data_IF_923657851817
#
_entry.id   IF_923657851817
#
_cell.length_a   1.000
_cell.length_b   1.000
_cell.length_c   1.000
_cell.angle_alpha   90.00
_cell.angle_beta   90.00
_cell.angle_gamma   90.00
#
_symmetry.space_group_name_H-M   'P 1'
#
loop_
_entity.id
_entity.type
_entity.pdbx_description
1 polymer ?
#
# COMPACT_ATOMS: atom_id res chain seq x y z
N UNK A 1 7.81 14.76 -26.60
CA UNK A 1 6.76 15.35 -26.29
C UNK A 1 6.04 14.99 -25.26
N UNK A 2 5.57 14.98 -23.82
CA UNK A 2 4.48 14.64 -22.91
C UNK A 2 3.26 14.52 -23.94
N UNK A 3 2.56 13.24 -23.70
CA UNK A 3 1.55 12.66 -23.90
C UNK A 3 0.57 12.48 -22.39
N UNK A 4 -1.18 13.05 -22.58
CA UNK A 4 -1.66 12.79 -21.28
C UNK A 4 -2.96 12.24 -21.63
N UNK A 5 -3.19 11.11 -21.17
CA UNK A 5 -4.51 9.93 -21.63
C UNK A 5 -5.19 10.50 -19.95
N UNK A 6 -6.83 10.62 -20.47
CA UNK A 6 -7.68 10.14 -19.32
C UNK A 6 -8.63 9.62 -19.95
N UNK A 7 -8.41 8.05 -19.14
CA UNK A 7 -9.40 6.91 -19.01
C UNK A 7 -10.67 6.76 -18.99
N UNK A 8 -11.06 8.06 -18.61
CA UNK A 8 -12.97 8.25 -18.29
C UNK A 8 -13.86 8.99 -20.08
N UNK A 9 -12.40 9.43 -20.67
CA UNK A 9 -12.77 9.07 -22.47
C UNK A 9 -12.40 8.82 -23.27
N UNK A 10 -11.96 7.73 -23.24
CA UNK A 10 -11.63 6.35 -24.42
C UNK A 10 -12.28 5.38 -24.18
N UNK A 11 -12.55 4.62 -25.51
CA UNK A 11 -13.36 2.99 -25.36
C UNK A 11 -15.15 3.13 -25.40
N UNK A 12 -15.07 3.83 -26.62
CA UNK A 12 -16.61 3.21 -26.90
C UNK A 12 -16.78 3.39 -28.33
N UNK A 13 -15.10 2.41 -29.20
CA UNK A 13 -15.19 1.67 -30.42
C UNK A 13 -13.92 0.93 -30.71
N UNK A 14 -13.10 1.24 -30.01
CA UNK A 14 -11.39 0.24 -30.53
C UNK A 14 -10.80 -0.15 -28.80
N UNK A 15 -10.62 -1.20 -28.60
CA UNK A 15 -10.16 -1.67 -27.77
C UNK A 15 -9.11 -2.04 -27.46
N UNK A 16 -7.99 -0.51 -27.91
CA UNK A 16 -6.77 0.34 -27.51
C UNK A 16 -6.77 1.52 -27.52
N UNK A 17 -6.42 2.34 -26.86
CA UNK A 17 -6.21 3.60 -27.09
C UNK A 17 -4.49 3.97 -28.10
N UNK A 18 -4.60 4.62 -29.58
CA UNK A 18 -3.23 4.46 -30.13
C UNK A 18 -2.65 5.60 -29.41
N UNK A 19 -1.37 5.83 -28.47
CA UNK A 19 -0.61 6.48 -28.21
C UNK A 19 0.91 6.64 -29.56
N UNK A 20 -0.17 7.86 -30.40
CA UNK A 20 1.33 7.96 -30.78
C UNK A 20 2.86 8.36 -30.45
N UNK A 21 3.79 8.32 -30.58
CA UNK A 21 5.00 8.47 -30.19
C UNK A 21 5.99 8.61 -31.00
N UNK A 22 7.27 9.32 -30.99
CA UNK A 22 8.18 9.31 -31.79
C UNK A 22 8.68 8.05 -32.01
N UNK A 23 8.93 7.44 -33.00
CA UNK A 23 9.61 6.18 -33.47
C UNK A 23 11.18 6.34 -33.09
N UNK A 24 11.68 4.85 -32.31
CA UNK A 24 13.11 4.60 -32.31
C UNK A 24 13.82 5.52 -31.25
N UNK A 25 12.77 6.04 -30.15
CA UNK A 25 13.52 6.45 -28.81
C UNK A 25 12.80 5.38 -27.60
N UNK A 26 13.67 5.59 -26.83
CA UNK A 26 13.34 4.93 -25.20
C UNK A 26 12.24 6.68 -25.15
N UNK A 27 11.29 5.33 -24.25
CA UNK A 27 9.88 6.60 -23.59
C UNK A 27 9.97 5.82 -22.10
N UNK A 28 9.48 7.54 -21.43
CA UNK A 28 9.31 7.01 -19.94
C UNK A 28 7.57 6.70 -19.95
N UNK A 29 6.84 6.06 -19.21
CA UNK A 29 5.54 5.98 -19.11
C UNK A 29 5.26 6.08 -17.49
N UNK A 30 4.01 7.61 -17.55
CA UNK A 30 3.94 7.39 -15.97
C UNK A 30 2.32 6.82 -15.96
N UNK A 31 1.83 5.99 -15.07
CA UNK A 31 0.51 5.27 -14.71
C UNK A 31 0.36 6.30 -13.56
N UNK A 32 -1.20 6.54 -13.17
CA UNK A 32 -1.28 7.28 -11.76
C UNK A 32 -2.97 6.74 -11.73
N UNK A 33 -3.14 6.21 -10.62
CA UNK A 33 -4.55 6.03 -10.89
C UNK A 33 -5.16 6.28 -9.28
N UNK A 34 -6.47 6.47 -9.21
CA UNK A 34 -6.97 6.83 -7.53
C UNK A 34 -6.70 8.25 -7.03
N UNK A 35 -5.71 8.85 -7.47
CA UNK A 35 -5.24 9.89 -6.69
C UNK A 35 -6.27 10.94 -5.77
N UNK A 36 -6.97 11.08 -6.32
CA UNK A 36 -7.79 12.13 -5.56
C UNK A 36 -7.78 11.85 -4.44
N UNK A 37 -8.02 11.30 -3.28
CA UNK A 37 -7.57 11.04 -1.51
C UNK A 37 -5.88 10.84 -1.28
N UNK A 38 -5.37 11.05 -2.02
CA UNK A 38 -3.77 10.76 -1.73
C UNK A 38 -3.13 12.10 -1.20
N UNK A 39 -2.92 12.03 0.32
CA UNK A 39 -2.26 12.95 0.85
C UNK A 39 -0.22 12.65 -0.04
N UNK A 40 -0.34 13.83 -0.90
CA UNK A 40 1.11 13.71 -1.32
C UNK A 40 1.60 14.97 -0.65
N UNK A 41 2.85 14.76 -0.07
CA UNK A 41 3.83 15.76 -0.09
C UNK A 41 5.29 15.83 -1.17
N UNK A 42 5.70 17.48 -1.09
CA UNK A 42 7.01 17.70 -2.10
C UNK A 42 8.16 17.37 -1.28
N UNK A 43 8.61 16.74 -0.45
CA UNK A 43 9.70 16.83 0.97
C UNK A 43 8.54 17.39 1.97
N UNK A 44 9.14 18.25 2.73
CA UNK A 44 8.40 18.88 3.77
C UNK A 44 6.89 19.77 3.65
N UNK A 45 6.57 19.86 2.19
CA UNK A 45 5.04 20.73 1.60
C UNK A 45 4.18 20.06 1.47
N UNK A 46 3.09 19.86 2.15
CA UNK A 46 1.92 19.23 1.77
C UNK A 46 1.66 19.98 0.27
N UNK A 47 1.33 18.90 -1.19
CA UNK A 47 0.39 19.18 -1.85
C UNK A 47 -0.92 19.86 -1.93
N UNK A 48 -1.32 20.98 -1.78
CA UNK A 48 -2.30 21.29 -1.46
C UNK A 48 -3.80 20.59 -2.25
N UNK A 49 -3.58 20.52 -3.38
CA UNK A 49 -4.46 19.95 -4.47
C UNK A 49 -3.74 19.12 -5.27
N UNK A 50 -3.28 17.36 -5.19
CA UNK A 50 -3.10 16.37 -5.59
C UNK A 50 -3.43 15.91 -7.45
N UNK A 51 -5.17 17.00 -7.35
CA UNK A 51 -5.93 16.42 -8.64
C UNK A 51 -4.95 18.12 -9.71
N UNK A 52 -5.21 19.43 -9.19
CA UNK A 52 -4.30 20.36 -9.62
C UNK A 52 -2.98 20.10 -10.04
N UNK A 53 -2.19 19.57 -9.35
CA UNK A 53 -0.68 18.87 -9.63
C UNK A 53 -0.85 17.71 -10.94
N UNK A 54 -1.95 16.88 -11.28
CA UNK A 54 -1.87 16.23 -11.87
C UNK A 54 -3.04 16.98 -13.61
N UNK A 55 -3.98 17.71 -13.23
CA UNK A 55 -4.75 17.71 -14.14
C UNK A 55 -3.99 19.61 -14.65
N UNK A 56 -2.76 19.83 -13.91
CA UNK A 56 -2.50 20.84 -14.67
C UNK A 56 -1.14 20.60 -15.74
N UNK A 57 -0.85 18.98 -15.82
CA UNK A 57 0.04 18.47 -16.82
C UNK A 57 -0.66 19.06 -18.39
N UNK A 58 0.23 19.17 -19.08
CA UNK A 58 -0.44 19.79 -20.60
C UNK A 58 0.79 18.99 -21.42
N UNK A 59 0.04 18.84 -22.83
CA UNK A 59 0.88 18.06 -23.91
C UNK A 59 1.69 19.71 -24.09
N UNK A 60 3.50 19.21 -24.64
CA UNK A 60 4.37 20.26 -25.13
C UNK A 60 4.49 21.05 -23.94
N UNK A 61 4.23 20.53 -22.78
CA UNK A 61 4.88 21.61 -21.89
C UNK A 61 6.13 20.87 -20.98
N UNK A 62 7.16 21.05 -20.70
CA UNK A 62 8.33 20.37 -19.79
C UNK A 62 7.40 19.81 -18.59
N UNK A 63 7.81 18.57 -18.52
CA UNK A 63 7.26 17.36 -17.56
C UNK A 63 8.46 17.68 -16.36
N UNK A 64 7.30 17.81 -15.55
CA UNK A 64 8.01 18.42 -14.04
C UNK A 64 9.00 16.92 -13.30
N UNK A 65 9.37 16.24 -14.48
CA UNK A 65 9.98 14.92 -13.63
C UNK A 65 10.61 14.99 -12.17
N UNK A 66 11.28 15.65 -11.71
CA UNK A 66 11.90 15.75 -10.47
C UNK A 66 11.39 16.03 -8.88
N UNK A 67 10.03 16.73 -9.46
CA UNK A 67 9.33 16.86 -8.62
C UNK A 67 8.21 15.73 -8.50
N UNK A 68 7.30 14.93 -9.33
CA UNK A 68 6.80 13.85 -9.32
C UNK A 68 7.50 12.75 -8.91
N UNK A 69 8.95 12.38 -9.67
CA UNK A 69 9.86 11.43 -8.87
C UNK A 69 9.67 11.59 -7.30
N UNK A 70 9.90 12.73 -6.68
CA UNK A 70 10.28 13.41 -5.72
C UNK A 70 9.01 13.26 -4.52
N UNK A 71 7.81 13.04 -5.16
CA UNK A 71 6.85 12.87 -4.22
C UNK A 71 6.40 11.88 -3.07
N UNK A 72 6.31 12.09 -2.16
CA UNK A 72 5.78 11.08 -1.00
C UNK A 72 4.60 11.04 -0.75
N UNK A 73 3.68 9.95 -0.10
CA UNK A 73 2.46 9.92 0.63
C UNK A 73 2.78 9.86 2.06
N UNK A 74 2.17 10.86 2.65
CA UNK A 74 2.64 10.94 4.49
C UNK A 74 1.14 10.01 4.99
N UNK A 75 1.22 9.54 6.49
CA UNK A 75 0.54 9.03 7.51
C UNK A 75 1.43 9.41 8.72
N UNK A 76 0.93 10.58 9.13
CA UNK A 76 1.75 10.79 10.67
C UNK A 76 0.96 11.28 11.77
N UNK A 77 -0.44 10.27 11.89
CA UNK A 77 -0.97 10.30 12.98
C UNK A 77 -1.44 8.86 13.54
N UNK A 78 -1.42 8.69 15.00
CA UNK A 78 -1.92 7.63 15.33
C UNK A 78 -3.45 7.32 14.85
N UNK A 79 -3.61 6.14 14.48
CA UNK A 79 -4.89 5.66 13.77
C UNK A 79 -5.16 6.23 12.21
N UNK A 80 -4.11 6.67 11.11
CA UNK A 80 -4.00 7.48 10.15
C UNK A 80 -3.21 5.81 9.59
N UNK A 81 -4.40 6.01 7.95
CA UNK A 81 -3.96 4.70 7.39
C UNK A 81 -4.91 5.18 5.70
N UNK A 82 -4.91 4.58 4.93
CA UNK A 82 -4.89 4.63 3.88
C UNK A 82 -6.80 4.20 3.51
N UNK A 83 -7.25 5.66 3.00
CA UNK A 83 -9.21 4.98 2.76
C UNK A 83 -9.21 5.32 1.44
N UNK A 84 -10.37 4.37 0.87
CA UNK A 84 -10.88 4.83 -0.03
C UNK A 84 -10.36 4.44 -1.17
N UNK A 85 -10.24 4.80 -2.08
CA UNK A 85 -9.69 3.81 -3.61
C UNK A 85 -7.90 4.13 -3.18
N UNK A 86 -7.67 2.63 -3.24
CA UNK A 86 -6.27 2.88 -2.87
C UNK A 86 -5.34 3.59 -4.18
N UNK A 87 -4.20 4.54 -3.80
CA UNK A 87 -3.64 5.19 -4.68
C UNK A 87 -2.78 3.88 -5.73
N UNK A 88 -2.92 3.93 -6.79
CA UNK A 88 -2.16 3.08 -7.79
C UNK A 88 -0.96 3.82 -8.92
N UNK A 89 0.23 3.25 -9.13
CA UNK A 89 1.15 4.79 -10.04
C UNK A 89 2.46 3.34 -10.11
N UNK A 90 3.28 3.57 -11.55
CA UNK A 90 4.18 3.00 -11.45
C UNK A 90 5.17 3.86 -12.97
N UNK A 91 5.93 3.50 -13.06
CA UNK A 91 7.17 4.37 -13.75
C UNK A 91 7.56 3.62 -14.76
N UNK A 92 7.45 3.70 -15.93
CA UNK A 92 7.68 2.47 -17.06
C UNK A 92 9.03 3.11 -18.09
N UNK A 93 9.95 2.33 -18.22
CA UNK A 93 10.62 2.91 -19.56
C UNK A 93 10.72 1.61 -20.34
N UNK A 94 10.19 2.38 -22.07
CA UNK A 94 10.02 1.15 -23.08
C UNK A 94 10.47 1.83 -24.05
N UNK A 95 11.58 0.88 -24.86
CA UNK A 95 12.32 0.87 -26.07
C UNK A 95 10.64 0.55 -27.18
N UNK A 96 10.60 2.44 -27.94
CA UNK A 96 9.60 2.10 -29.13
C UNK A 96 10.50 2.21 -30.66
N UNK A 97 9.84 1.09 -31.52
CA UNK A 97 10.62 0.49 -32.14
C UNK A 97 10.17 1.85 -33.58
N UNK A 98 10.56 1.52 -35.09
CA UNK A 98 9.74 1.97 -36.16
C UNK A 98 8.33 1.53 -36.59
N UNK A 99 8.01 0.49 -36.17
CA UNK A 99 6.45 -0.10 -36.20
C UNK A 99 5.66 -0.03 -34.80
N UNK A 100 4.53 -0.20 -35.05
CA UNK A 100 3.49 0.22 -33.98
C UNK A 100 3.33 -1.43 -33.35
N UNK A 101 3.44 -0.87 -31.50
CA UNK A 101 3.85 -2.30 -30.98
C UNK A 101 3.13 -1.84 -29.34
N UNK A 102 2.22 -3.06 -29.53
CA UNK A 102 1.56 -3.63 -28.44
C UNK A 102 2.16 -3.44 -27.45
N UNK A 103 2.22 -2.73 -25.84
CA UNK A 103 3.35 -3.16 -24.66
C UNK A 103 1.90 -3.16 -23.56
N UNK A 104 2.17 -4.07 -22.72
CA UNK A 104 1.56 -4.75 -21.42
C UNK A 104 2.30 -3.94 -20.49
N UNK A 105 1.64 -3.07 -19.66
CA UNK A 105 2.08 -2.31 -18.73
C UNK A 105 1.30 -2.50 -17.09
N UNK A 106 2.24 -2.85 -16.14
CA UNK A 106 1.08 -2.85 -14.51
C UNK A 106 1.23 -1.32 -14.35
N UNK A 107 0.46 -1.59 -13.25
CA UNK A 107 0.39 -0.49 -12.11
C UNK A 107 0.04 -1.34 -10.52
N UNK A 108 1.00 -0.94 -9.69
CA UNK A 108 0.93 -1.72 -8.16
C UNK A 108 0.41 -0.85 -6.92
N UNK A 109 -0.58 -0.96 -6.09
CA UNK A 109 -1.38 -0.13 -5.00
C UNK A 109 0.30 0.12 -4.39
N UNK A 110 -0.10 1.71 -3.78
CA UNK A 110 0.84 2.17 -3.06
C UNK A 110 0.91 2.06 -1.68
N UNK A 111 0.43 0.38 -1.00
CA UNK A 111 -0.38 0.03 0.02
C UNK A 111 -0.45 -1.72 0.23
N UNK A 112 0.15 -1.76 1.64
CA UNK A 112 -0.01 -3.09 2.47
C UNK A 112 -1.53 -2.95 2.92
N UNK A 113 -1.87 -4.19 2.52
CA UNK A 113 -3.08 -4.72 3.11
C UNK A 113 -3.21 -5.52 4.51
N UNK A 114 -3.41 -5.53 5.30
CA UNK A 114 -3.25 -6.18 6.32
C UNK A 114 -4.83 -6.99 6.49
N UNK A 115 -4.90 -8.36 7.14
CA UNK A 115 -6.31 -8.57 7.30
C UNK A 115 -6.07 -9.61 8.62
N UNK A 116 -7.04 -9.42 9.67
CA UNK A 116 -6.43 -9.52 11.03
C UNK A 116 -7.60 -10.87 11.27
N UNK A 117 -7.19 -12.00 11.37
CA UNK A 117 -8.14 -13.06 11.63
C UNK A 117 -7.66 -13.77 12.96
N UNK A 118 -8.63 -13.64 14.03
CA UNK A 118 -8.56 -14.09 15.50
C UNK A 118 -9.34 -15.06 16.04
N UNK A 119 -8.75 -16.15 16.70
CA UNK A 119 -9.35 -16.98 17.20
C UNK A 119 -9.43 -17.03 18.65
N UNK A 120 -9.81 -17.14 19.24
CA UNK A 120 -9.95 -17.18 21.02
C UNK A 120 -10.76 -17.95 21.39
N UNK A 121 -10.05 -18.98 22.39
CA UNK A 121 -10.86 -19.78 23.65
C UNK A 121 -11.74 -19.54 24.15
N UNK A 122 -11.92 -18.41 24.68
CA UNK A 122 -13.13 -18.37 25.10
C UNK A 122 -13.81 -16.63 24.77
N UNK A 123 -14.97 -16.50 25.24
CA UNK A 123 -15.77 -15.40 24.37
C UNK A 123 -15.25 -13.94 24.83
N UNK A 124 -14.52 -13.06 24.41
CA UNK A 124 -14.04 -11.92 24.84
C UNK A 124 -14.64 -10.66 23.95
N UNK A 125 -14.44 -9.18 24.38
CA UNK A 125 -14.57 -8.56 23.61
C UNK A 125 -13.06 -7.69 23.27
N UNK A 126 -13.11 -7.68 21.91
CA UNK A 126 -11.84 -6.78 21.70
C UNK A 126 -11.66 -5.01 21.38
N UNK A 127 -11.18 -5.00 21.79
CA UNK A 127 -11.06 -3.10 22.37
C UNK A 127 -10.29 -2.22 21.80
N UNK A 128 -9.43 -3.07 21.50
CA UNK A 128 -7.77 -1.97 20.77
C UNK A 128 -7.12 -3.28 20.27
N UNK A 129 -6.69 -2.19 19.23
CA UNK A 129 -5.26 -3.01 18.09
C UNK A 129 -4.20 -1.94 17.89
N UNK A 130 -3.25 -2.30 18.61
CA UNK A 130 -1.79 -1.31 17.68
C UNK A 130 -0.92 -2.31 17.28
N UNK A 131 -0.31 -1.91 15.68
CA UNK A 131 0.70 -2.33 15.45
C UNK A 131 2.09 -0.90 15.24
N UNK A 132 2.90 -1.49 15.86
CA UNK A 132 4.15 -0.51 16.27
C UNK A 132 4.89 -0.60 14.80
N UNK A 133 5.69 0.50 14.60
CA UNK A 133 6.75 0.60 13.99
C UNK A 133 6.44 0.66 12.29
N UNK A 134 4.86 1.42 12.12
CA UNK A 134 4.33 1.70 10.98
C UNK A 134 5.22 2.70 10.09
N UNK A 135 5.77 2.65 8.84
CA UNK A 135 6.55 3.96 7.87
C UNK A 135 5.08 5.07 7.94
N UNK A 136 5.50 6.19 7.92
CA UNK A 136 4.72 7.51 8.29
C UNK A 136 4.81 8.00 6.79
N UNK A 137 5.89 7.42 5.82
CA UNK A 137 5.94 8.01 4.15
C UNK A 137 6.20 6.82 3.69
N UNK A 138 5.91 6.51 2.39
CA UNK A 138 6.26 6.07 1.29
C UNK A 138 6.59 6.74 0.12
N UNK A 139 7.50 6.65 -1.30
CA UNK A 139 7.83 7.24 -2.85
C UNK A 139 6.33 7.12 -2.97
N UNK A 140 5.83 8.29 -3.80
CA UNK A 140 4.56 8.44 -4.73
C UNK A 140 4.27 7.25 -5.45
N UNK A 141 5.65 7.46 -6.35
CA UNK A 141 5.68 6.30 -7.53
C UNK A 141 6.82 5.44 -6.96
N UNK A 142 6.83 3.82 -7.02
CA UNK A 142 8.01 3.49 -6.47
C UNK A 142 8.80 3.10 -7.08
N UNK A 143 10.04 3.07 -6.09
CA UNK A 143 11.69 2.77 -6.54
C UNK A 143 11.45 1.49 -5.84
N UNK A 144 10.80 0.54 -6.96
CA UNK A 144 11.15 -0.96 -6.52
C UNK A 144 11.69 -2.01 -8.05
N UNK A 145 12.43 -2.87 -8.06
CA UNK A 145 12.73 -4.03 -8.61
C UNK A 145 11.74 -4.64 -8.65
N UNK A 146 10.88 -5.80 -9.64
CA UNK A 146 10.31 -6.65 -9.21
C UNK A 146 10.75 -8.30 -10.34
N UNK A 147 9.96 -9.21 -9.57
CA UNK A 147 10.55 -10.31 -10.03
C UNK A 147 9.51 -10.52 -11.16
N UNK A 148 9.58 -11.85 -11.29
CA UNK A 148 9.55 -12.39 -13.43
C UNK A 148 7.60 -12.26 -12.77
N UNK A 149 7.23 -12.07 -11.60
CA UNK A 149 5.82 -12.29 -11.76
C UNK A 149 4.88 -10.66 -11.04
N UNK A 150 5.95 -9.72 -11.22
CA UNK A 150 5.68 -8.42 -10.95
C UNK A 150 5.63 -8.32 -9.59
N UNK A 151 5.85 -8.99 -8.61
CA UNK A 151 6.04 -8.77 -7.15
C UNK A 151 7.25 -8.39 -6.62
N UNK A 152 7.21 -7.25 -5.33
CA UNK A 152 8.27 -6.48 -5.47
C UNK A 152 9.30 -7.41 -5.08
N UNK A 153 10.46 -7.34 -5.50
CA UNK A 153 11.77 -8.35 -5.34
C UNK A 153 12.52 -7.16 -4.30
N UNK A 154 12.80 -6.04 -4.44
CA UNK A 154 13.37 -4.92 -3.62
C UNK A 154 12.80 -3.50 -3.85
N UNK A 155 13.33 -2.78 -2.83
CA UNK A 155 12.43 -1.54 -3.13
C UNK A 155 13.41 0.05 -2.23
N UNK A 156 13.37 0.70 -2.08
CA UNK A 156 13.33 1.73 -1.32
C UNK A 156 12.53 2.34 -0.84
N UNK A 157 12.58 3.43 0.81
CA UNK A 157 11.54 3.76 1.45
C UNK A 157 11.99 4.97 1.57
N UNK A 158 11.38 5.80 1.56
CA UNK A 158 11.96 7.26 2.32
C UNK A 158 12.81 7.84 3.58
N UNK A 159 14.23 7.40 3.20
CA UNK A 159 14.61 7.92 4.81
C UNK A 159 14.03 8.97 5.70
N UNK A 160 14.49 8.15 7.37
CA UNK A 160 13.58 8.65 7.94
C UNK A 160 13.70 8.00 9.61
N UNK A 161 14.05 8.95 10.49
CA UNK A 161 14.05 8.56 11.91
C UNK A 161 12.79 7.66 12.49
N UNK A 162 11.76 8.40 11.78
CA UNK A 162 10.42 8.06 12.31
C UNK A 162 9.43 7.16 11.81
N UNK A 163 9.02 6.40 12.97
CA UNK A 163 8.04 5.39 12.40
C UNK A 163 6.98 5.57 13.35
N UNK A 164 5.52 5.21 13.29
CA UNK A 164 4.76 5.76 14.34
C UNK A 164 4.08 4.07 14.51
N UNK A 165 3.06 4.30 15.37
CA UNK A 165 2.06 2.98 16.21
C UNK A 165 0.85 3.44 15.06
N UNK A 166 0.38 2.36 14.63
CA UNK A 166 -0.92 2.45 14.62
C UNK A 166 -1.65 2.34 15.37
N UNK A 167 -3.08 2.53 15.70
CA UNK A 167 -3.73 2.18 16.81
C UNK A 167 -5.29 2.45 16.27
N UNK A 168 -5.89 1.27 16.59
CA UNK A 168 -7.64 1.26 16.54
C UNK A 168 -7.74 1.00 18.07
N UNK A 169 -8.77 2.37 18.23
CA UNK A 169 -9.13 2.79 19.80
C UNK A 169 -10.77 1.27 19.67
N UNK A 170 -11.71 1.31 21.15
CA UNK A 170 -12.37 1.24 21.35
C UNK A 170 -13.72 1.72 20.38
N UNK A 171 -13.81 2.72 20.49
CA UNK A 171 -14.56 3.53 19.33
C UNK A 171 -14.64 3.76 17.94
N UNK A 172 -13.65 2.37 17.58
CA UNK A 172 -12.96 2.27 16.06
C UNK A 172 -13.60 0.90 15.85
N UNK A 173 -13.24 0.08 17.19
CA UNK A 173 -12.94 -1.28 17.32
C UNK A 173 -13.76 -2.18 18.34
N UNK A 174 -15.52 -1.85 17.93
CA UNK A 174 -16.31 -3.02 19.11
C UNK A 174 -16.43 -4.55 18.82
N UNK A 175 -15.36 -5.40 18.52
CA UNK A 175 -15.18 -6.48 18.02
C UNK A 175 -15.51 -7.52 18.80
N UNK A 176 -16.77 -8.11 19.16
CA UNK A 176 -17.03 -9.31 19.95
C UNK A 176 -16.32 -10.55 19.46
N UNK A 177 -15.26 -11.31 19.98
CA UNK A 177 -14.60 -12.35 19.83
C UNK A 177 -15.48 -13.84 20.55
N UNK A 178 -16.27 -14.64 19.39
CA UNK A 178 -17.20 -15.56 19.94
C UNK A 178 -15.95 -16.87 20.40
N UNK A 179 -15.70 -17.90 21.46
CA UNK A 179 -15.01 -18.70 21.88
C UNK A 179 -14.87 -19.74 20.66
N UNK A 180 -13.92 -20.45 20.23
CA UNK A 180 -13.26 -21.16 19.27
C UNK A 180 -13.84 -21.02 17.73
N UNK A 181 -14.76 -19.68 17.37
CA UNK A 181 -14.71 -19.40 16.21
C UNK A 181 -13.41 -18.15 15.44
N UNK A 182 -13.57 -18.30 14.35
CA UNK A 182 -12.31 -16.77 13.48
C UNK A 182 -13.32 -16.16 13.38
N UNK A 183 -12.65 -15.04 14.05
CA UNK A 183 -13.28 -13.51 13.49
C UNK A 183 -12.41 -12.75 12.76
N UNK A 184 -12.56 -12.45 11.58
CA UNK A 184 -11.82 -11.24 10.32
C UNK A 184 -12.15 -9.85 10.80
N UNK A 185 -11.84 -9.01 10.76
CA UNK A 185 -11.71 -7.86 11.15
C UNK A 185 -11.49 -7.24 9.89
N UNK A 186 -12.54 -5.68 9.44
CA UNK A 186 -12.00 -4.87 8.44
C UNK A 186 -10.63 -4.76 8.46
N UNK A 187 -10.20 -4.84 7.24
CA UNK A 187 -8.77 -4.83 6.04
C UNK A 187 -8.11 -3.27 6.77
N UNK A 188 -6.77 -3.38 7.11
CA UNK A 188 -6.47 -1.87 7.44
C UNK A 188 -5.38 -1.70 6.08
N UNK A 189 -4.97 -0.52 5.32
CA UNK A 189 -4.35 -0.01 4.95
C UNK A 189 -3.32 0.95 5.40
N UNK A 190 -1.82 0.43 5.26
CA UNK A 190 -0.91 1.14 5.66
C UNK A 190 0.33 1.46 4.56
N UNK A 191 1.28 1.91 4.69
CA UNK A 191 2.10 2.35 3.88
C UNK A 191 3.30 1.28 3.64
N UNK A 192 4.29 1.00 2.33
CA UNK A 192 5.13 -0.23 2.51
C UNK A 192 6.49 0.61 3.15
N UNK A 193 6.97 -0.47 4.42
CA UNK A 193 8.11 0.09 5.30
C UNK A 193 9.16 -1.28 5.30
N UNK A 194 10.06 -0.53 5.63
CA UNK A 194 11.56 -1.69 5.92
C UNK A 194 12.01 -1.15 7.21
N UNK A 195 11.28 -1.45 8.25
CA UNK A 195 11.71 -1.37 9.73
C UNK A 195 12.58 -2.46 10.08
N UNK A 196 13.77 -2.74 10.93
CA UNK A 196 14.69 -3.20 11.29
C UNK A 196 14.79 -3.12 12.81
N UNK A 197 14.33 -4.03 13.58
CA UNK A 197 14.65 -4.03 15.03
C UNK A 197 15.80 -4.71 15.64
N UNK A 198 17.22 -3.85 15.99
CA UNK A 198 18.15 -4.47 16.44
C UNK A 198 18.26 -5.09 17.53
N UNK A 199 16.66 -5.26 18.03
CA UNK A 199 16.56 -6.22 19.32
C UNK A 199 15.95 -6.65 19.18
N UNK A 200 15.39 -7.40 17.74
CA UNK A 200 14.40 -8.10 17.88
C UNK A 200 15.09 -9.92 17.95
N UNK A 201 14.43 -10.52 18.83
CA UNK A 201 14.87 -12.08 18.44
C UNK A 201 15.28 -12.82 17.41
N UNK A 202 16.43 -13.26 17.19
CA UNK A 202 16.61 -14.38 16.50
C UNK A 202 15.84 -15.11 16.04
N UNK A 203 15.52 -15.05 14.56
CA UNK A 203 14.09 -15.88 13.66
C UNK A 203 13.00 -14.82 13.89
N UNK A 204 12.49 -13.33 14.16
CA UNK A 204 11.31 -12.73 14.64
C UNK A 204 11.69 -11.65 14.06
N UNK A 205 10.34 -11.31 13.54
CA UNK A 205 10.35 -9.77 12.70
C UNK A 205 10.74 -8.64 13.61
N UNK A 206 10.60 -7.50 12.98
CA UNK A 206 11.17 -6.14 13.77
C UNK A 206 9.69 -5.78 13.93
N UNK A 207 8.43 -6.12 13.66
CA UNK A 207 7.33 -5.62 13.94
C UNK A 207 6.34 -6.47 14.95
N UNK A 208 6.09 -5.17 15.99
CA UNK A 208 4.92 -5.84 17.00
C UNK A 208 3.56 -5.15 17.07
N UNK A 209 2.73 -6.35 17.49
CA UNK A 209 1.44 -6.31 17.61
C UNK A 209 0.85 -6.08 19.33
N UNK A 210 0.03 -4.83 19.54
CA UNK A 210 -1.03 -5.46 21.06
C UNK A 210 -2.49 -5.42 20.24
N UNK A 211 -3.16 -6.24 21.38
CA UNK A 211 -4.30 -6.06 21.60
C UNK A 211 -4.85 -5.72 22.37
N UNK A 212 -6.20 -5.07 23.16
CA UNK A 212 -6.58 -4.69 24.16
C UNK A 212 -8.48 -5.78 23.91
N UNK A 213 -8.64 -6.14 25.10
CA UNK A 213 -9.47 -6.90 25.83
C UNK A 213 -10.36 -6.35 26.52
N UNK A 214 -11.64 -5.96 26.62
CA UNK A 214 -12.25 -6.02 27.59
C UNK A 214 -12.25 -6.33 29.20
N UNK A 215 -12.54 -5.77 29.88
CA UNK A 215 -12.27 -6.54 31.24
C UNK A 215 -10.78 -7.13 31.98
N UNK A 216 -9.52 -6.85 30.76
CA UNK A 216 -8.08 -7.19 31.27
C UNK A 216 -7.37 -5.85 31.38
N UNK A 217 -6.47 -6.04 32.47
CA UNK A 217 -5.73 -4.89 32.86
C UNK A 217 -4.47 -4.93 31.85
N UNK A 218 -4.05 -6.13 31.30
CA UNK A 218 -2.80 -6.30 30.84
C UNK A 218 -3.20 -6.44 29.06
N UNK A 219 -2.80 -5.69 28.23
CA UNK A 219 -2.24 -5.78 26.95
C UNK A 219 -1.64 -7.24 26.42
N UNK A 220 -2.62 -7.81 25.03
CA UNK A 220 -1.52 -9.22 24.88
C UNK A 220 -0.72 -8.20 23.85
N UNK A 221 0.20 -8.39 23.88
CA UNK A 221 1.41 -8.01 22.82
C UNK A 221 2.67 -9.19 22.15
N UNK A 222 2.80 -8.99 21.04
CA UNK A 222 4.09 -9.80 20.35
C UNK A 222 4.55 -9.69 19.26
N UNK A 223 5.91 -10.08 18.96
CA UNK A 223 5.84 -9.73 17.50
C UNK A 223 4.99 -10.34 16.67
N UNK A 224 4.93 -10.22 14.99
CA UNK A 224 4.71 -10.79 14.05
C UNK A 224 5.40 -11.76 13.65
N UNK A 225 5.25 -12.68 13.42
CA UNK A 225 6.55 -14.31 13.36
C UNK A 225 5.79 -13.80 11.50
N UNK A 226 6.79 -14.48 11.01
CA UNK A 226 6.85 -14.65 9.70
C UNK A 226 6.38 -13.12 8.74
N UNK A 227 6.84 -12.39 9.34
CA UNK A 227 6.79 -10.60 8.60
C UNK A 227 8.35 -10.19 8.67
N UNK A 228 9.16 -10.50 7.74
CA UNK A 228 10.13 -9.94 7.30
C UNK A 228 10.37 -8.43 7.03
N UNK A 229 9.67 -7.78 5.66
CA UNK A 229 9.20 -6.64 5.42
C UNK A 229 8.04 -6.25 5.09
N UNK A 230 7.89 -4.89 4.27
CA UNK A 230 6.39 -4.76 3.75
C UNK A 230 6.62 -4.24 2.89
N UNK A 231 7.00 -4.60 1.62
CA UNK A 231 6.61 -4.11 0.58
C UNK A 231 5.33 -3.72 -0.37
N UNK A 232 4.94 -2.84 -0.82
CA UNK A 232 4.05 -2.20 -1.25
C UNK A 232 3.47 -3.23 -2.21
N UNK A 233 2.00 -3.43 -2.53
CA UNK A 233 0.88 -4.21 -3.24
C UNK A 233 1.09 -5.28 -2.45
N UNK A 234 0.99 -5.95 -1.02
CA UNK A 234 1.17 -6.93 -0.57
C UNK A 234 0.17 -6.94 0.63
N UNK A 235 -0.02 -8.56 0.92
CA UNK A 235 -1.16 -8.90 1.69
C UNK A 235 -0.94 -9.52 2.87
N UNK A 236 -0.49 -8.77 4.27
CA UNK A 236 -0.54 -9.57 5.23
C UNK A 236 -1.46 -9.91 5.70
N UNK A 237 -1.84 -11.40 5.92
CA UNK A 237 -2.79 -12.03 7.10
C UNK A 237 -2.26 -12.32 8.40
N UNK A 238 -2.63 -11.90 9.27
CA UNK A 238 -2.24 -11.86 10.54
C UNK A 238 -2.92 -12.54 11.54
N UNK A 239 -2.74 -13.76 11.40
CA UNK A 239 -3.52 -15.01 12.56
C UNK A 239 -3.09 -14.63 13.87
N UNK A 240 -4.31 -14.03 14.67
CA UNK A 240 -4.00 -14.48 16.23
C UNK A 240 -4.63 -15.42 16.66
N UNK A 241 -4.06 -16.37 17.52
CA UNK A 241 -4.96 -17.22 18.48
C UNK A 241 -4.51 -16.86 19.96
N UNK A 242 -5.51 -16.82 20.52
CA UNK A 242 -5.77 -16.26 22.09
C UNK A 242 -6.43 -17.88 23.00
N UNK A 243 -5.57 -18.13 24.00
CA UNK A 243 -6.58 -19.50 24.53
C UNK A 243 -5.45 -18.86 26.28
N UNK A 244 -5.16 -20.42 27.02
CA UNK A 244 -4.86 -20.21 28.27
C UNK A 244 -3.35 -20.09 28.19
N UNK A 245 -2.15 -19.69 27.59
CA UNK A 245 -1.01 -20.07 27.18
C UNK A 245 -1.00 -18.09 26.50
N UNK A 246 0.77 -18.19 25.86
CA UNK A 246 0.88 -17.26 25.70
C UNK A 246 -0.03 -16.59 24.29
N UNK A 247 -0.56 -15.66 24.05
CA UNK A 247 -0.86 -15.17 22.03
C UNK A 247 0.07 -15.88 21.45
N UNK A 248 -0.25 -16.13 19.97
CA UNK A 248 0.47 -16.21 18.90
C UNK A 248 0.33 -15.64 18.22
N UNK A 249 1.40 -14.78 17.13
CA UNK A 249 0.78 -13.89 16.21
C UNK A 249 1.94 -14.08 15.00
N UNK A 250 1.26 -14.85 14.06
CA UNK A 250 1.56 -15.07 12.76
C UNK A 250 1.20 -14.42 11.47
N UNK A 251 2.25 -14.19 10.79
CA UNK A 251 1.57 -13.62 9.32
C UNK A 251 1.94 -14.46 8.00
N UNK A 252 0.81 -14.47 7.32
CA UNK A 252 1.21 -14.99 5.76
C UNK A 252 1.28 -13.87 4.82
N UNK A 253 2.87 -13.14 4.28
CA UNK A 253 2.64 -12.68 3.16
C UNK A 253 2.21 -13.14 2.10
N UNK A 254 1.22 -12.61 0.91
CA UNK A 254 0.86 -13.03 -0.35
C UNK A 254 0.57 -11.79 -0.72
N UNK A 255 1.43 -12.28 -2.24
CA UNK A 255 1.56 -11.23 -3.24
C UNK A 255 -0.65 -10.28 -3.38
N UNK A 256 -0.80 -9.19 -3.23
CA UNK A 256 -1.71 -8.41 -3.47
C UNK A 256 -1.86 -8.68 -5.01
N UNK A 257 -2.68 -10.35 -5.32
CA UNK A 257 -2.84 -10.27 -6.62
C UNK A 257 -3.53 -9.66 -7.39
N UNK A 258 -2.57 -9.77 -8.96
CA UNK A 258 -3.51 -9.26 -10.29
C UNK A 258 -5.32 -9.34 -10.19
N UNK A 259 -5.65 -8.49 -9.66
CA UNK A 259 -7.45 -8.43 -10.45
C UNK A 259 -7.11 -7.63 -11.75
N UNK A 260 -7.22 -9.21 -12.69
CA UNK A 260 -7.60 -8.61 -14.54
C UNK A 260 -8.73 -7.66 -14.35
N UNK A 261 -8.90 -6.35 -14.38
CA UNK A 261 -9.52 -5.69 -14.30
C UNK A 261 -10.35 -5.59 -16.20
N UNK A 262 -11.24 -6.29 -16.24
CA UNK A 262 -12.52 -6.31 -17.32
C UNK A 262 -13.28 -5.08 -16.67
N UNK A 263 -12.72 -3.80 -16.52
CA UNK A 263 -13.59 -2.88 -16.43
C UNK A 263 -15.25 -2.86 -16.68
N UNK A 264 -16.29 -3.38 -15.89
CA UNK A 264 -18.15 -3.41 -16.25
C UNK A 264 -18.28 -1.74 -16.72
N UNK A 265 -17.09 -1.00 -17.00
CA UNK A 265 -17.65 0.34 -17.53
C UNK A 265 -16.98 0.74 -18.51
N UNK A 266 -18.00 0.82 -19.67
CA UNK A 266 -17.11 0.76 -20.85
C UNK A 266 -18.53 -0.24 -21.67
N UNK A 267 -19.56 0.50 -22.43
CA UNK A 267 -20.61 -0.17 -23.08
C UNK A 267 -20.34 0.91 -23.79
#
# INVERSE_FOLDING_TARGET
TTRFVRLPAAVLPYGCEPIEVRANEQKRIYLLANEEKTRLTDGATAVADTWALFDGLRAGTTFPQTRIEGLTIGLDGASQQLAGPLPMNECHTVEVGDEDQEIDLFVTRAAVKFTFRIRSASDASLTGLAIEKMAPRAYYLPRAEYDAQQHVDSYEVPQGDTYYRFELAEAKLPVRLEAAKTVELEPIYLLEGKYNDPQAPAGKSSYRISLDLDGRDDLLTGYLDNLPALPRNTHAVVTITIGDGKPSFTVDVLPYGEVVLEPGFGI
#
